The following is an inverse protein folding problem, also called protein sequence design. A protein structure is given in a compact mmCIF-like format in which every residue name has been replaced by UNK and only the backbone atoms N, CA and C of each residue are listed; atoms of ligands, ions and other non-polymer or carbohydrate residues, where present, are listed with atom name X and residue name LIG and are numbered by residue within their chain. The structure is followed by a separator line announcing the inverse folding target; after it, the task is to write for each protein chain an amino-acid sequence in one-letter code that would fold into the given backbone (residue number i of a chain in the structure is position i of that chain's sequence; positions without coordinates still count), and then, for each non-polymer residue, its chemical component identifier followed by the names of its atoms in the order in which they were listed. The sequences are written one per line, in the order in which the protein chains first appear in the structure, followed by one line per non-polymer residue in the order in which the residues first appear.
data_IF_075028694895
#
_entry.id   IF_075028694895
#
_cell.length_a   1.000
_cell.length_b   1.000
_cell.length_c   1.000
_cell.angle_alpha   90.00
_cell.angle_beta   90.00
_cell.angle_gamma   90.00
#
_symmetry.space_group_name_H-M   'P 1'
#
loop_
_entity.id
_entity.type
_entity.pdbx_description
1 polymer ?
#
# COMPACT_ATOMS: atom_id res chain seq x y z
N UNK A 1 8.31 -34.67 13.60
CA UNK A 1 7.22 -34.10 13.12
C UNK A 1 5.90 -34.51 13.41
N UNK A 2 5.32 -35.92 13.89
CA UNK A 2 4.31 -36.17 14.04
C UNK A 2 3.65 -35.52 15.51
N UNK A 3 4.82 -35.31 16.76
CA UNK A 3 4.50 -34.49 18.21
C UNK A 3 4.70 -33.63 17.58
N UNK A 4 4.91 -32.69 16.70
CA UNK A 4 4.65 -31.51 16.18
C UNK A 4 3.83 -30.76 15.04
N UNK A 5 2.94 -31.58 15.17
CA UNK A 5 1.61 -31.35 14.43
C UNK A 5 1.73 -30.83 13.22
N UNK A 6 3.16 -31.23 12.82
CA UNK A 6 3.36 -30.79 11.00
C UNK A 6 2.21 -31.63 10.31
N UNK A 7 1.42 -30.75 9.12
CA UNK A 7 0.84 -31.39 8.12
C UNK A 7 1.36 -31.88 7.11
N UNK A 8 0.85 -33.26 6.86
CA UNK A 8 1.36 -34.43 5.92
C UNK A 8 2.42 -35.04 6.60
N UNK A 9 2.77 -34.93 8.17
CA UNK A 9 4.18 -35.44 8.64
C UNK A 9 4.58 -37.30 8.00
N UNK A 10 3.44 -37.69 7.38
CA UNK A 10 3.74 -38.95 6.94
C UNK A 10 4.14 -39.34 5.76
N UNK A 11 4.08 -38.16 5.02
CA UNK A 11 5.31 -37.69 3.52
C UNK A 11 6.84 -37.89 3.89
N UNK A 12 7.10 -38.63 4.31
CA UNK A 12 8.98 -38.73 4.26
C UNK A 12 9.60 -39.21 3.39
N UNK A 13 10.85 -39.00 3.54
CA UNK A 13 12.36 -39.46 2.93
C UNK A 13 13.09 -39.22 3.17
N UNK A 14 13.97 -40.37 2.89
CA UNK A 14 15.47 -40.18 3.25
C UNK A 14 16.13 -39.59 2.18
N UNK A 15 16.97 -38.22 2.42
CA UNK A 15 17.79 -37.24 1.29
C UNK A 15 18.68 -37.80 0.90
N UNK A 16 19.21 -39.05 1.81
CA UNK A 16 20.56 -39.92 1.25
C UNK A 16 20.29 -40.58 -0.18
N UNK A 17 18.95 -40.63 -0.44
CA UNK A 17 17.92 -41.16 -1.85
C UNK A 17 18.38 -40.26 -2.68
N UNK A 18 17.98 -38.77 -2.94
CA UNK A 18 17.88 -38.02 -3.68
C UNK A 18 19.26 -37.36 -4.08
N UNK A 19 19.61 -38.05 -5.16
CA UNK A 19 21.35 -37.79 -5.92
C UNK A 19 21.36 -36.94 -6.87
N UNK A 20 20.29 -36.45 -7.59
CA UNK A 20 20.54 -35.68 -8.33
C UNK A 20 19.30 -34.17 -8.01
N UNK A 21 19.37 -33.06 -8.64
CA UNK A 21 18.57 -31.89 -8.38
C UNK A 21 17.56 -32.02 -8.97
N UNK A 22 17.12 -32.54 -9.91
CA UNK A 22 15.85 -33.30 -10.64
C UNK A 22 14.86 -34.05 -9.21
N UNK A 23 15.60 -35.08 -8.93
CA UNK A 23 15.62 -35.60 -7.41
C UNK A 23 15.10 -35.06 -6.16
N UNK A 24 15.90 -34.41 -6.25
CA UNK A 24 15.34 -33.08 -5.21
C UNK A 24 14.31 -32.24 -5.61
N UNK A 25 14.41 -31.37 -6.45
CA UNK A 25 12.69 -31.05 -7.46
C UNK A 25 11.69 -31.38 -7.01
N UNK A 26 11.62 -32.83 -7.88
CA UNK A 26 10.24 -33.49 -7.71
C UNK A 26 10.01 -34.03 -6.44
N UNK A 27 11.01 -34.10 -4.84
CA UNK A 27 11.01 -34.55 -4.03
C UNK A 27 10.45 -33.88 -3.15
N UNK A 28 10.48 -32.38 -3.43
CA UNK A 28 10.05 -31.14 -2.73
C UNK A 28 8.34 -31.11 -3.00
N UNK A 29 8.14 -31.13 -3.84
CA UNK A 29 6.76 -31.20 -4.59
C UNK A 29 5.58 -32.64 -3.58
N UNK A 30 6.41 -33.23 -3.32
CA UNK A 30 5.81 -35.14 -2.92
C UNK A 30 5.90 -35.02 -1.41
N UNK A 31 6.87 -34.88 -0.56
CA UNK A 31 7.78 -35.10 0.77
C UNK A 31 7.51 -33.83 1.59
N UNK A 32 6.96 -33.81 2.59
CA UNK A 32 7.01 -32.77 3.55
C UNK A 32 8.22 -32.75 4.51
N UNK A 33 8.51 -33.93 4.86
CA UNK A 33 9.86 -34.34 5.69
C UNK A 33 10.85 -35.08 5.25
N UNK A 34 12.09 -34.15 5.57
CA UNK A 34 13.07 -34.80 5.22
C UNK A 34 14.40 -34.76 5.93
N UNK A 35 14.47 -36.75 6.36
CA UNK A 35 15.40 -37.12 6.84
C UNK A 35 16.88 -36.96 6.58
N UNK A 36 18.23 -37.34 7.09
CA UNK A 36 19.67 -37.04 6.74
C UNK A 36 19.96 -36.06 6.03
N UNK A 37 19.51 -35.30 5.81
CA UNK A 37 19.90 -33.99 4.99
C UNK A 37 21.12 -33.22 5.26
N UNK A 38 21.90 -33.42 3.86
CA UNK A 38 23.55 -32.53 4.00
C UNK A 38 23.11 -31.24 4.48
N UNK A 39 24.29 -30.18 4.42
CA UNK A 39 24.37 -28.65 4.44
C UNK A 39 23.92 -28.85 2.65
N UNK A 40 24.91 -29.03 2.28
CA UNK A 40 24.47 -28.95 0.20
C UNK A 40 22.93 -28.99 -0.07
N UNK A 41 22.13 -30.06 0.60
CA UNK A 41 20.94 -30.55 0.61
C UNK A 41 19.91 -29.41 0.59
N UNK A 42 20.16 -28.86 2.30
CA UNK A 42 19.28 -28.02 2.16
C UNK A 42 19.58 -26.32 1.64
N UNK A 43 20.47 -25.96 1.54
CA UNK A 43 20.50 -25.02 0.17
C UNK A 43 19.81 -25.52 -0.90
N UNK A 44 19.79 -26.42 -1.51
CA UNK A 44 19.08 -27.28 -2.72
C UNK A 44 17.60 -27.00 -2.51
N UNK A 45 17.51 -27.41 -1.33
CA UNK A 45 15.71 -27.42 -1.20
C UNK A 45 15.38 -25.76 -1.28
N UNK A 46 15.68 -24.84 -0.22
CA UNK A 46 15.52 -23.21 -0.70
C UNK A 46 15.25 -23.39 -2.15
N UNK A 47 16.56 -23.19 -2.53
CA UNK A 47 16.47 -22.76 -4.31
C UNK A 47 15.35 -23.52 -5.04
N UNK A 48 15.13 -24.96 -4.85
CA UNK A 48 13.97 -25.80 -5.72
C UNK A 48 12.43 -25.13 -5.03
N UNK A 49 12.58 -24.76 -4.03
CA UNK A 49 11.08 -24.21 -3.72
C UNK A 49 11.26 -22.62 -4.36
N UNK A 50 12.24 -21.80 -4.36
CA UNK A 50 11.99 -21.25 -5.08
C UNK A 50 11.73 -20.62 -6.28
N UNK A 51 12.14 -21.89 -7.03
CA UNK A 51 11.98 -22.16 -8.49
C UNK A 51 10.56 -22.19 -8.59
N UNK A 52 9.72 -22.64 -7.57
CA UNK A 52 8.67 -23.82 -7.71
C UNK A 52 8.04 -22.52 -7.62
N UNK A 53 8.10 -20.64 -7.30
CA UNK A 53 7.63 -19.72 -6.81
C UNK A 53 7.18 -19.21 -5.35
N UNK A 54 7.98 -20.40 -4.96
CA UNK A 54 7.40 -20.44 -3.13
C UNK A 54 8.17 -19.20 -2.28
N UNK A 55 7.72 -18.15 -1.63
CA UNK A 55 8.70 -17.68 -0.62
C UNK A 55 8.86 -18.20 0.42
N UNK A 56 10.36 -18.80 0.44
CA UNK A 56 10.92 -19.42 1.49
C UNK A 56 11.50 -18.69 2.65
N UNK A 57 10.88 -19.33 4.02
CA UNK A 57 11.89 -19.15 5.05
C UNK A 57 12.72 -19.98 5.41
N UNK A 58 14.16 -19.96 6.07
CA UNK A 58 14.74 -20.40 6.59
C UNK A 58 15.10 -20.54 7.84
N UNK A 59 14.96 -21.78 8.85
CA UNK A 59 15.33 -21.17 10.12
C UNK A 59 16.71 -22.72 10.44
N UNK A 60 17.58 -22.18 11.10
CA UNK A 60 18.87 -22.79 11.81
C UNK A 60 19.42 -22.24 12.60
N UNK A 61 20.26 -22.93 13.04
CA UNK A 61 21.36 -22.97 14.50
C UNK A 61 22.91 -22.93 14.28
N UNK A 62 22.93 -23.68 13.11
CA UNK A 62 24.47 -24.05 12.89
C UNK A 62 24.96 -23.37 12.30
N UNK A 63 26.55 -23.72 11.78
CA UNK A 63 27.18 -23.31 10.77
C UNK A 63 26.93 -23.48 9.23
N UNK A 64 26.07 -24.78 9.95
CA UNK A 64 25.78 -26.20 8.56
C UNK A 64 24.73 -25.38 7.81
N UNK A 65 23.69 -24.35 8.19
CA UNK A 65 22.79 -23.86 7.87
C UNK A 65 23.06 -22.39 7.19
N UNK A 66 24.20 -22.09 7.69
CA UNK A 66 24.36 -20.25 6.98
C UNK A 66 24.03 -20.54 5.54
N UNK A 67 24.61 -21.15 4.43
CA UNK A 67 24.62 -21.27 3.05
C UNK A 67 23.24 -21.79 2.74
N UNK A 68 22.07 -22.30 3.36
CA UNK A 68 20.95 -22.23 2.88
C UNK A 68 20.23 -20.96 3.69
N UNK A 69 20.62 -20.42 4.96
CA UNK A 69 19.89 -19.39 5.61
C UNK A 69 20.63 -17.97 4.49
N UNK A 70 21.41 -18.16 3.84
CA UNK A 70 22.06 -16.87 3.13
C UNK A 70 20.87 -16.63 1.40
N UNK A 71 20.59 -18.02 1.25
CA UNK A 71 20.25 -18.16 -0.06
C UNK A 71 18.70 -18.23 -0.01
N UNK A 72 17.88 -18.09 1.75
CA UNK A 72 16.44 -18.20 1.68
C UNK A 72 16.20 -16.47 1.87
N UNK A 73 14.75 -16.18 1.33
CA UNK A 73 14.14 -14.75 1.07
C UNK A 73 13.68 -14.41 2.81
N UNK A 74 13.63 -14.99 3.83
CA UNK A 74 13.51 -15.05 5.35
C UNK A 74 14.64 -15.76 6.00
N UNK A 75 15.81 -15.54 6.44
CA UNK A 75 16.48 -16.28 7.00
C UNK A 75 16.24 -16.09 8.44
N UNK A 76 16.16 -16.91 9.68
CA UNK A 76 15.84 -17.08 10.86
C UNK A 76 16.76 -17.58 11.56
N UNK A 77 17.29 -17.00 12.81
CA UNK A 77 18.42 -18.10 13.90
C UNK A 77 17.93 -17.62 14.96
N UNK A 78 18.01 -18.83 15.24
CA UNK A 78 18.08 -19.17 17.27
C UNK A 78 19.03 -18.59 18.11
N UNK A 79 18.32 -17.78 18.94
CA UNK A 79 19.71 -16.83 19.75
C UNK A 79 20.31 -17.87 20.72
N UNK A 80 20.42 -19.27 20.36
CA UNK A 80 20.90 -20.20 21.29
C UNK A 80 22.26 -20.86 20.04
N UNK A 81 22.12 -20.41 18.66
CA UNK A 81 22.30 -20.75 18.00
C UNK A 81 23.76 -20.23 17.70
N UNK A 82 24.54 -20.97 16.95
CA UNK A 82 26.15 -19.98 16.07
C UNK A 82 25.86 -18.99 16.01
N UNK A 83 27.02 -17.95 16.47
CA UNK A 83 27.22 -16.74 16.08
C UNK A 83 27.31 -16.61 14.33
N UNK A 84 27.59 -17.81 13.89
CA UNK A 84 27.79 -17.24 11.94
C UNK A 84 26.52 -17.50 11.53
N UNK A 85 25.10 -18.25 12.43
CA UNK A 85 24.25 -18.28 11.92
C UNK A 85 23.61 -16.95 12.14
N UNK A 86 23.66 -16.58 13.93
CA UNK A 86 22.85 -15.01 13.66
C UNK A 86 23.50 -14.04 13.46
N UNK A 87 24.66 -14.02 12.35
CA UNK A 87 25.37 -13.16 11.85
C UNK A 87 24.66 -12.42 10.25
N UNK A 88 24.38 -14.28 9.47
CA UNK A 88 24.00 -14.15 8.02
C UNK A 88 22.06 -14.07 8.37
N UNK A 89 21.66 -14.52 10.02
CA UNK A 89 19.74 -14.41 9.51
C UNK A 89 19.55 -12.53 9.42
N UNK A 90 18.47 -12.61 9.21
CA UNK A 90 17.65 -11.34 8.98
C UNK A 90 16.81 -11.10 10.26
N UNK A 91 16.58 -12.39 10.82
CA UNK A 91 15.80 -12.44 11.95
C UNK A 91 16.19 -13.22 13.15
N UNK A 92 16.35 -12.98 14.47
CA UNK A 92 16.59 -13.86 15.35
C UNK A 92 15.65 -14.18 16.41
N UNK A 93 15.15 -15.47 16.88
CA UNK A 93 14.65 -16.12 18.34
C UNK A 93 15.29 -15.67 19.34
N UNK A 94 14.96 -14.36 20.15
CA UNK A 94 15.68 -14.01 21.49
C UNK A 94 15.57 -15.60 22.52
N UNK A 95 14.04 -15.82 22.33
CA UNK A 95 13.53 -16.81 23.17
C UNK A 95 14.05 -18.06 22.91
N UNK A 96 14.85 -18.20 21.55
CA UNK A 96 14.87 -19.59 21.08
C UNK A 96 13.85 -20.36 21.15
N UNK A 97 12.53 -20.14 20.56
CA UNK A 97 11.36 -20.87 20.73
C UNK A 97 11.07 -20.37 19.44
N UNK A 98 10.86 -21.56 18.79
CA UNK A 98 9.55 -21.92 16.90
C UNK A 98 8.22 -20.85 17.61
N UNK A 99 8.20 -21.64 18.72
CA UNK A 99 6.59 -21.44 18.81
C UNK A 99 6.25 -19.64 19.02
N UNK A 100 7.10 -18.66 18.42
CA UNK A 100 6.52 -17.37 18.70
C UNK A 100 6.85 -17.32 16.76
N UNK A 101 7.08 -17.92 15.98
CA UNK A 101 6.89 -17.48 14.47
C UNK A 101 5.72 -17.19 13.96
N UNK A 102 4.62 -17.47 14.89
CA UNK A 102 3.38 -17.19 14.36
C UNK A 102 2.75 -15.71 14.79
N UNK A 103 3.62 -15.40 15.72
CA UNK A 103 3.07 -13.60 16.56
C UNK A 103 4.61 -12.90 15.19
N UNK A 104 5.44 -13.50 14.71
CA UNK A 104 6.17 -12.74 14.10
C UNK A 104 5.73 -12.59 12.23
N UNK A 105 5.24 -13.83 11.97
CA UNK A 105 4.58 -14.02 10.22
C UNK A 105 3.36 -13.11 10.88
N UNK A 106 2.48 -12.76 11.57
CA UNK A 106 1.34 -11.88 11.59
C UNK A 106 1.32 -10.66 12.15
N UNK A 107 2.41 -9.91 12.83
CA UNK A 107 3.00 -8.37 12.73
C UNK A 107 3.47 -8.34 11.32
N UNK A 108 5.04 -9.32 10.41
CA UNK A 108 5.03 -8.72 9.09
C UNK A 108 3.16 -8.77 8.28
N UNK A 109 2.41 -9.48 8.54
CA UNK A 109 0.99 -9.28 7.84
C UNK A 109 0.53 -7.59 7.84
N UNK A 110 0.85 -7.63 9.08
CA UNK A 110 0.53 -5.89 9.79
C UNK A 110 1.34 -4.96 9.46
N UNK A 111 2.50 -5.51 9.44
CA UNK A 111 3.15 -4.12 8.40
C UNK A 111 2.87 -4.20 7.41
N UNK A 112 2.66 -5.02 6.29
CA UNK A 112 2.82 -4.86 5.09
C UNK A 112 1.43 -4.20 4.75
N UNK A 113 0.01 -5.34 4.98
CA UNK A 113 -0.99 -4.47 4.51
C UNK A 113 -1.23 -2.94 5.24
N UNK A 114 -0.40 -2.07 6.01
CA UNK A 114 -0.83 -0.91 6.34
C UNK A 114 0.04 -0.32 5.82
N UNK A 115 1.09 -0.58 5.38
CA UNK A 115 2.08 -0.06 4.42
C UNK A 115 1.47 0.17 2.92
N UNK A 116 0.63 -0.74 2.53
CA UNK A 116 -0.11 -0.93 1.25
C UNK A 116 -1.00 0.08 1.39
N UNK A 117 -1.87 0.05 2.38
CA UNK A 117 -2.91 1.28 2.55
C UNK A 117 -2.48 2.75 2.76
N UNK A 118 -1.25 3.23 3.38
CA UNK A 118 -0.83 3.93 3.53
C UNK A 118 -0.30 4.94 1.83
N UNK A 119 0.41 3.68 1.57
CA UNK A 119 1.06 4.11 0.06
C UNK A 119 -0.09 3.96 -1.09
N UNK A 120 -0.72 3.79 -0.82
CA UNK A 120 -2.12 4.38 -1.47
C UNK A 120 -2.42 5.83 -1.54
N UNK A 121 -2.11 6.25 -0.73
CA UNK A 121 -2.53 8.07 -0.36
C UNK A 121 -1.55 8.63 -0.98
N UNK A 122 -0.25 8.03 -0.68
CA UNK A 122 0.42 9.04 -1.45
C UNK A 122 0.61 8.75 -2.99
N UNK A 123 0.19 7.35 -3.52
CA UNK A 123 1.02 7.22 -4.99
C UNK A 123 -0.32 8.00 -5.58
N UNK A 124 -1.93 8.72 -5.04
CA UNK A 124 -2.62 9.19 -5.73
C UNK A 124 -1.85 10.42 -6.03
N UNK A 125 -1.30 11.13 -4.84
CA UNK A 125 -0.83 12.63 -4.97
C UNK A 125 0.40 12.27 -6.45
N UNK A 126 1.49 11.44 -6.24
CA UNK A 126 2.49 11.36 -7.43
C UNK A 126 1.42 11.42 -8.81
N UNK A 127 0.43 10.48 -8.70
CA UNK A 127 -0.49 10.68 -10.07
C UNK A 127 -0.64 12.07 -10.80
N UNK A 128 -1.33 12.37 -9.88
CA UNK A 128 -2.25 13.68 -10.58
C UNK A 128 -1.04 15.08 -10.68
N UNK A 129 0.21 15.03 -9.15
CA UNK A 129 0.99 15.77 -9.61
C UNK A 129 1.99 15.63 -10.68
N UNK A 130 2.28 14.89 -11.32
CA UNK A 130 3.02 14.46 -12.22
C UNK A 130 2.50 14.67 -14.00
N UNK A 131 1.67 13.97 -13.63
CA UNK A 131 0.31 14.52 -15.21
C UNK A 131 0.26 16.04 -15.15
N UNK A 132 -0.71 16.57 -14.19
CA UNK A 132 -0.56 17.97 -14.25
C UNK A 132 0.53 18.63 -14.48
N UNK A 133 1.94 18.84 -13.60
CA UNK A 133 3.16 19.16 -13.88
C UNK A 133 3.42 19.52 -15.67
N UNK A 134 3.23 17.79 -16.41
CA UNK A 134 3.10 17.77 -17.61
C UNK A 134 2.62 18.53 -18.70
N UNK A 135 1.43 18.56 -18.29
CA UNK A 135 -0.35 18.96 -18.69
C UNK A 135 0.51 20.72 -18.64
N UNK A 136 0.66 21.53 -17.79
CA UNK A 136 0.51 22.81 -17.46
C UNK A 136 2.23 23.33 -18.25
N UNK A 137 3.01 22.43 -18.78
CA UNK A 137 4.11 23.05 -19.73
C UNK A 137 3.21 23.64 -21.13
N UNK A 138 2.13 23.10 -21.45
CA UNK A 138 1.57 23.15 -22.17
C UNK A 138 0.03 24.30 -22.51
N UNK A 139 0.05 24.49 -21.45
CA UNK A 139 -1.52 25.35 -20.63
C UNK A 139 -0.73 26.45 -20.59
N UNK A 140 -1.66 27.58 -20.99
CA UNK A 140 -1.68 29.00 -20.65
C UNK A 140 -2.11 29.30 -19.31
N UNK A 141 -2.95 28.51 -18.52
CA UNK A 141 -3.94 28.61 -17.58
C UNK A 141 -2.45 28.68 -16.23
N UNK A 142 -3.10 30.04 -14.91
CA UNK A 142 -2.12 29.16 -13.85
C UNK A 142 -2.53 28.47 -13.42
N UNK A 143 -0.89 27.59 -13.12
CA UNK A 143 -0.83 26.57 -11.77
C UNK A 143 -2.05 26.67 -10.82
N UNK A 144 -2.59 25.35 -10.77
CA UNK A 144 -3.39 25.55 -9.76
C UNK A 144 -3.34 25.35 -8.37
N UNK A 145 -2.53 24.89 -7.68
CA UNK A 145 -1.92 24.75 -6.59
C UNK A 145 -1.00 25.54 -5.52
N UNK A 146 -1.26 26.31 -4.83
CA UNK A 146 -0.47 26.72 -4.00
C UNK A 146 0.30 25.98 -2.88
N UNK A 147 1.38 25.48 -2.21
CA UNK A 147 2.17 24.78 -1.52
C UNK A 147 1.65 24.92 -0.14
N UNK A 148 0.98 25.74 0.39
CA UNK A 148 0.72 26.28 1.61
C UNK A 148 -0.70 25.52 1.75
N UNK A 149 -1.32 25.79 0.84
CA UNK A 149 -3.55 25.11 0.25
C UNK A 149 -2.69 23.45 0.29
N UNK A 150 -2.11 22.94 -0.62
CA UNK A 150 -1.52 21.17 -0.39
C UNK A 150 -1.28 20.73 0.78
N UNK A 151 -0.38 21.90 1.80
CA UNK A 151 -0.23 21.59 3.09
C UNK A 151 -1.28 20.81 4.11
N UNK A 152 -2.54 22.07 3.86
CA UNK A 152 -3.79 21.91 4.54
C UNK A 152 -4.07 20.24 3.98
N UNK A 153 -4.46 19.68 2.98
CA UNK A 153 -4.79 19.00 1.95
C UNK A 153 -4.13 17.87 2.63
N UNK A 154 -2.50 17.88 2.22
CA UNK A 154 -2.18 16.50 2.60
C UNK A 154 -2.10 16.24 4.00
N UNK A 155 -2.19 17.14 4.93
CA UNK A 155 -2.33 16.67 6.17
C UNK A 155 -3.51 16.19 6.35
N UNK A 156 -4.69 15.90 5.97
CA UNK A 156 -5.95 15.98 6.74
C UNK A 156 -6.05 14.60 5.77
N UNK A 157 -5.68 14.43 4.49
CA UNK A 157 -6.13 13.34 3.60
C UNK A 157 -5.03 12.39 3.55
N UNK A 158 -3.59 12.50 3.97
CA UNK A 158 -2.35 11.60 3.81
C UNK A 158 -1.50 11.47 5.20
N UNK A 159 -1.25 12.81 5.57
CA UNK A 159 -0.07 12.52 6.55
C UNK A 159 -1.33 12.50 8.16
N UNK A 160 -1.76 12.31 8.43
CA UNK A 160 -2.54 12.15 9.86
C UNK A 160 -3.28 10.89 9.59
N UNK A 161 -3.88 10.56 8.38
CA UNK A 161 -4.51 9.48 8.05
C UNK A 161 -3.70 8.20 7.65
N UNK A 162 -2.79 8.45 7.39
CA UNK A 162 -1.83 7.31 7.18
C UNK A 162 -1.07 6.67 8.04
N UNK A 163 -0.52 7.91 9.22
CA UNK A 163 -0.47 7.56 10.68
C UNK A 163 -1.07 6.92 10.94
N UNK A 164 -2.26 7.16 11.41
CA UNK A 164 -3.24 6.40 12.32
C UNK A 164 -3.77 5.21 11.59
N UNK A 165 -3.87 4.83 10.06
CA UNK A 165 -4.48 3.78 9.71
C UNK A 165 -2.90 2.79 9.97
N UNK A 166 -1.68 3.20 9.86
CA UNK A 166 -0.69 2.32 9.89
C UNK A 166 -0.08 1.84 11.29
N UNK A 167 -1.18 2.24 12.34
CA UNK A 167 -1.00 1.39 13.91
C UNK A 167 -2.13 0.58 13.75
N UNK A 168 -3.19 0.33 12.90
CA UNK A 168 -4.20 -0.62 13.30
C UNK A 168 -3.63 -1.89 12.99
N UNK A 169 -4.20 -2.91 13.65
CA UNK A 169 -3.90 -4.14 13.95
C UNK A 169 -4.66 -4.84 12.64
N UNK A 170 -4.05 -5.31 11.46
CA UNK A 170 -4.61 -6.15 10.39
C UNK A 170 -3.78 -7.20 9.71
N UNK A 171 -3.99 -8.19 10.75
CA UNK A 171 -3.16 -9.62 10.60
C UNK A 171 -3.68 -10.89 8.95
N UNK A 172 -4.68 -10.25 8.34
CA UNK A 172 -4.86 -10.90 7.36
C UNK A 172 -4.11 -11.04 6.19
N UNK A 173 -4.41 -12.22 5.80
CA UNK A 173 -3.21 -12.97 4.19
C UNK A 173 -3.15 -11.73 3.48
N UNK A 174 -1.67 -11.33 2.97
CA UNK A 174 -1.92 -10.94 1.47
C UNK A 174 -2.50 -11.44 1.07
N UNK A 175 -3.09 -10.45 -0.30
CA UNK A 175 -3.99 -11.35 -1.16
C UNK A 175 -3.44 -10.29 -2.41
N UNK A 176 -2.82 -10.79 -3.99
CA UNK A 176 -2.45 -10.37 -4.90
C UNK A 176 -1.37 -9.82 -5.24
N UNK A 177 -0.69 -8.95 -5.84
CA UNK A 177 0.48 -8.01 -6.14
C UNK A 177 0.40 -6.70 -5.14
N UNK A 178 1.00 -6.06 -4.22
CA UNK A 178 1.33 -5.36 -3.71
C UNK A 178 1.21 -3.97 -4.46
N UNK A 179 2.10 -4.00 -5.34
CA UNK A 179 2.08 -3.11 -6.23
C UNK A 179 0.71 -2.87 -6.80
N UNK A 180 0.18 -3.64 -7.35
CA UNK A 180 -1.42 -3.57 -8.60
C UNK A 180 -1.93 -3.33 -7.19
N UNK A 181 -2.13 -3.71 -6.69
CA UNK A 181 -3.22 -3.50 -5.23
C UNK A 181 -3.18 -1.66 -5.00
N UNK A 182 -2.09 -1.25 -4.93
CA UNK A 182 -2.07 0.35 -4.74
C UNK A 182 -2.38 0.91 -5.70
N UNK A 183 -1.65 0.43 -7.20
CA UNK A 183 -2.41 1.24 -8.47
C UNK A 183 -3.92 1.06 -8.43
N UNK A 184 -4.71 0.22 -8.83
CA UNK A 184 -5.79 -0.22 -9.10
C UNK A 184 -6.62 0.61 -7.81
N UNK A 185 -5.81 1.19 -6.91
CA UNK A 185 -6.94 2.18 -6.27
C UNK A 185 -6.75 3.92 -6.55
N UNK A 186 -5.64 3.55 -6.81
CA UNK A 186 -4.78 5.14 -6.83
C UNK A 186 -4.74 5.55 -7.84
N UNK A 187 -4.44 4.57 -9.43
CA UNK A 187 -5.06 5.44 -10.67
C UNK A 187 -6.66 6.58 -10.78
N UNK A 188 -7.77 5.65 -10.70
CA UNK A 188 -8.70 6.04 -10.56
C UNK A 188 -8.97 7.30 -10.31
N UNK A 189 -8.61 7.98 -9.16
CA UNK A 189 -8.65 8.74 -8.30
C UNK A 189 -7.35 10.02 -8.86
N UNK A 190 -6.15 9.43 -8.85
CA UNK A 190 -5.53 9.93 -9.79
C UNK A 190 -5.76 11.14 -11.03
N UNK A 191 -6.45 10.34 -12.19
CA UNK A 191 -7.09 10.72 -13.03
C UNK A 191 -8.21 11.49 -12.68
N UNK A 192 -8.82 10.96 -11.86
CA UNK A 192 -10.26 11.78 -11.30
C UNK A 192 -9.87 13.49 -11.20
N UNK A 193 -8.77 13.69 -10.16
CA UNK A 193 -7.97 14.67 -9.96
C UNK A 193 -7.61 15.26 -11.39
N UNK A 194 -7.16 15.28 -12.30
CA UNK A 194 -6.99 15.30 -13.44
C UNK A 194 -7.82 16.11 -13.74
N UNK A 195 -8.82 15.36 -14.43
CA UNK A 195 -10.21 15.52 -14.93
C UNK A 195 -10.55 16.67 -14.48
N UNK A 196 -10.92 16.86 -12.64
CA UNK A 196 -11.47 17.98 -12.01
C UNK A 196 -10.56 19.01 -12.24
N UNK A 197 -9.47 19.09 -12.30
CA UNK A 197 -8.42 20.67 -12.67
C UNK A 197 -8.75 21.16 -14.11
N UNK A 198 -9.07 20.34 -15.08
CA UNK A 198 -9.67 20.63 -16.33
C UNK A 198 -10.50 21.23 -16.71
N UNK A 199 -11.53 20.29 -15.68
CA UNK A 199 -13.35 20.90 -15.56
C UNK A 199 -12.85 22.55 -15.08
N UNK A 200 -12.31 22.70 -14.08
CA UNK A 200 -11.75 23.94 -13.16
C UNK A 200 -11.50 25.10 -14.11
N UNK A 201 -10.54 24.91 -15.21
CA UNK A 201 -9.67 25.53 -15.92
C UNK A 201 -11.10 26.33 -17.39
N UNK A 202 -12.03 25.10 -17.11
CA UNK A 202 -13.17 25.36 -18.74
C UNK A 202 -14.07 26.12 -17.81
N UNK A 203 -14.32 26.16 -16.72
CA UNK A 203 -14.73 26.81 -15.36
C UNK A 203 -14.44 28.43 -15.20
N UNK A 204 -13.33 27.95 -14.93
CA UNK A 204 -13.26 29.51 -15.14
C UNK A 204 -13.04 30.31 -16.14
N UNK A 205 -12.88 29.67 -17.51
CA UNK A 205 -13.31 30.54 -18.89
C UNK A 205 -14.46 31.17 -19.02
N UNK A 206 -15.55 30.16 -18.36
CA UNK A 206 -16.99 30.23 -19.01
C UNK A 206 -17.32 31.51 -17.87
N UNK A 207 -17.04 31.28 -16.30
CA UNK A 207 -17.97 32.05 -15.20
C UNK A 207 -16.42 33.05 -15.15
N UNK A 208 -16.03 33.16 -15.40
CA UNK A 208 -14.56 34.67 -15.59
C UNK A 208 -13.95 34.46 -14.13
N UNK A 209 -13.88 33.29 -13.72
CA UNK A 209 -13.37 33.37 -11.70
C UNK A 209 -12.33 33.55 -12.25
N UNK A 210 -11.81 34.82 -10.70
CA UNK A 210 -10.22 34.96 -10.32
C UNK A 210 -9.81 33.91 -10.48
N UNK A 211 -8.09 34.06 -10.60
CA UNK A 211 -7.35 33.18 -10.08
C UNK A 211 -7.18 32.93 -8.86
N UNK A 212 -7.59 33.48 -7.95
CA UNK A 212 -7.73 33.26 -6.47
C UNK A 212 -9.37 32.18 -6.20
N UNK A 213 -10.15 32.80 -7.14
CA UNK A 213 -11.35 31.34 -6.85
C UNK A 213 -11.21 30.46 -7.59
N UNK A 214 -10.77 30.40 -8.68
CA UNK A 214 -10.13 29.35 -9.24
C UNK A 214 -9.16 28.40 -8.63
N UNK A 215 -8.35 28.77 -8.15
CA UNK A 215 -6.92 27.94 -7.21
C UNK A 215 -7.40 27.47 -6.15
N UNK A 216 -8.54 27.97 -5.59
CA UNK A 216 -9.83 27.77 -4.65
C UNK A 216 -10.50 26.24 -4.73
N UNK A 217 -10.97 26.46 -5.92
CA UNK A 217 -12.11 25.35 -6.15
C UNK A 217 -11.09 24.55 -6.31
N UNK A 218 -10.04 24.56 -7.08
CA UNK A 218 -8.90 23.08 -7.70
C UNK A 218 -8.74 22.61 -6.46
N UNK A 219 -8.52 23.48 -5.20
CA UNK A 219 -7.82 22.55 -3.89
C UNK A 219 -9.00 21.92 -3.30
N UNK A 220 -10.20 22.29 -3.27
CA UNK A 220 -11.67 21.86 -2.92
C UNK A 220 -12.00 20.82 -3.39
N UNK A 221 -11.77 20.58 -4.82
CA UNK A 221 -12.27 19.39 -5.56
C UNK A 221 -10.92 17.90 -5.48
N UNK A 222 -9.83 18.54 -5.22
CA UNK A 222 -8.64 18.15 -4.77
C UNK A 222 -8.91 17.25 -3.39
N UNK A 223 -9.28 18.05 -2.74
CA UNK A 223 -9.46 17.49 -1.15
C UNK A 223 -10.82 16.53 -1.32
N UNK A 224 -11.59 16.80 -1.97
CA UNK A 224 -13.09 15.98 -2.21
C UNK A 224 -12.39 14.51 -2.94
N UNK A 225 -11.60 14.65 -3.94
CA UNK A 225 -11.11 13.75 -4.56
C UNK A 225 -10.16 12.83 -3.34
N UNK A 226 -9.68 13.22 -2.72
CA UNK A 226 -8.50 12.85 -1.71
C UNK A 226 -9.52 11.95 -0.55
N UNK A 227 -10.61 12.22 -0.18
CA UNK A 227 -11.22 12.14 0.78
C UNK A 227 -12.09 10.89 0.52
N UNK A 228 -12.20 10.61 -1.00
CA UNK A 228 -13.56 9.63 -1.58
C UNK A 228 -12.33 8.38 -1.31
N UNK A 229 -10.74 8.59 -1.83
CA UNK A 229 -10.23 7.53 -1.73
C UNK A 229 -10.20 7.16 -0.30
N UNK A 230 -9.57 8.11 0.92
CA UNK A 230 -9.73 7.99 2.32
C UNK A 230 -10.46 7.18 2.48
N UNK A 231 -11.96 7.15 1.77
CA UNK A 231 -13.32 7.06 2.56
C UNK A 231 -13.08 5.03 2.02
N UNK A 232 -12.73 5.03 1.12
CA UNK A 232 -12.43 3.76 -0.09
C UNK A 232 -11.65 2.70 0.83
N UNK A 233 -10.21 3.59 1.69
CA UNK A 233 -9.25 2.78 2.33
C UNK A 233 -9.94 2.79 3.72
N UNK A 234 -10.68 3.68 4.45
CA UNK A 234 -11.13 3.16 5.37
C UNK A 234 -11.96 2.03 5.86
N UNK A 235 -12.69 1.44 4.10
CA UNK A 235 -13.81 0.62 4.67
C UNK A 235 -12.92 -1.10 5.34
N UNK A 236 -13.74 -1.66 5.70
CA UNK A 236 -15.25 -1.44 6.69
C UNK A 236 -14.77 -0.49 7.85
N UNK A 237 -15.70 0.34 8.06
CA UNK A 237 -15.91 1.73 9.12
C UNK A 237 -15.47 1.16 10.04
N UNK A 238 -14.83 1.09 11.36
CA UNK A 238 -14.93 1.04 12.81
C UNK A 238 -14.62 2.86 13.44
N UNK A 239 -14.90 2.52 14.69
CA UNK A 239 -15.09 3.85 15.48
C UNK A 239 -13.75 4.75 15.31
N UNK A 240 -13.00 4.05 15.29
CA UNK A 240 -11.30 4.91 15.19
C UNK A 240 -11.50 5.48 13.78
N UNK A 241 -11.69 4.51 12.89
CA UNK A 241 -11.76 5.06 11.14
C UNK A 241 -12.98 5.64 11.02
N UNK A 242 -13.96 5.99 11.66
CA UNK A 242 -14.82 6.73 11.47
C UNK A 242 -14.50 8.53 12.88
N UNK A 243 -13.84 8.70 13.64
CA UNK A 243 -13.36 9.43 14.51
C UNK A 243 -12.15 9.75 13.05
N UNK A 244 -11.54 9.36 12.71
CA UNK A 244 -10.68 9.64 12.02
C UNK A 244 -11.36 10.92 11.03
N UNK A 245 -12.19 10.17 9.56
CA UNK A 245 -12.53 10.62 8.99
C UNK A 245 -13.17 11.49 8.96
N UNK A 246 -14.31 11.90 9.91
CA UNK A 246 -14.83 13.07 10.46
C UNK A 246 -13.92 14.20 10.82
N UNK A 247 -12.90 13.91 11.75
CA UNK A 247 -11.84 14.72 12.39
C UNK A 247 -11.58 15.40 11.43
N UNK A 248 -10.92 14.57 10.06
CA UNK A 248 -10.18 15.40 8.77
C UNK A 248 -11.24 15.74 7.88
N UNK A 249 -12.00 15.52 7.92
CA UNK A 249 -13.18 16.43 7.05
C UNK A 249 -13.16 17.50 7.73
N UNK A 250 -13.94 17.48 8.75
CA UNK A 250 -13.60 18.73 9.65
C UNK A 250 -13.05 19.63 9.93
N UNK A 251 -11.49 19.50 9.93
CA UNK A 251 -10.49 19.98 9.97
C UNK A 251 -10.08 20.57 8.53
N UNK A 252 -10.63 19.91 7.43
CA UNK A 252 -10.70 20.74 6.42
C UNK A 252 -11.34 21.61 5.91
N UNK A 253 -12.47 21.28 6.58
CA UNK A 253 -13.95 22.51 6.14
C UNK A 253 -13.51 23.63 6.97
N UNK A 254 -12.82 23.52 8.50
CA UNK A 254 -12.34 24.67 8.93
C UNK A 254 -11.65 25.57 8.20
N UNK A 255 -10.44 24.50 8.21
CA UNK A 255 -9.02 25.27 7.80
C UNK A 255 -9.53 26.09 6.04
N UNK A 256 -10.55 25.46 5.48
CA UNK A 256 -10.69 26.19 4.16
C UNK A 256 -11.56 27.79 4.73
N UNK A 257 -12.82 27.67 5.31
CA UNK A 257 -13.92 28.32 5.89
C UNK A 257 -13.29 29.51 6.71
N UNK A 258 -12.54 29.32 8.48
CA UNK A 258 -12.27 30.12 9.46
C UNK A 258 -10.77 30.44 9.03
N UNK A 259 -10.61 29.93 8.43
CA UNK A 259 -8.62 30.19 8.61
C UNK A 259 -7.97 31.56 7.50
N UNK A 260 -8.99 32.32 6.69
CA UNK A 260 -8.69 33.25 6.01
C UNK A 260 -8.42 34.45 6.53
N UNK A 261 -9.16 34.76 7.66
CA UNK A 261 -9.04 36.13 8.40
C UNK A 261 -9.01 36.02 9.94
N UNK A 262 -7.93 35.55 10.26
CA UNK A 262 -7.53 34.94 11.52
C UNK A 262 -6.94 36.39 12.22
N UNK A 263 -7.74 37.38 13.26
CA UNK A 263 -7.04 38.26 13.67
C UNK A 263 -6.81 37.99 14.88
N UNK A 264 -5.35 37.36 15.34
CA UNK A 264 -4.38 37.56 16.63
C UNK A 264 -3.76 38.46 16.67
N UNK A 265 -3.49 39.07 18.32
CA UNK A 265 -2.85 40.49 18.86
C UNK A 265 -2.78 41.37 17.79
N UNK A 266 -3.76 41.85 17.17
CA UNK A 266 -3.98 42.61 16.10
C UNK A 266 -2.96 42.72 14.84
N UNK A 267 -2.32 41.17 14.51
CA UNK A 267 -1.91 41.28 13.32
C UNK A 267 -3.06 40.26 12.68
N UNK A 268 -3.27 40.40 11.21
CA UNK A 268 -4.25 40.13 9.79
C UNK A 268 -3.01 38.58 9.59
N UNK A 269 -3.38 37.86 9.85
CA UNK A 269 -2.91 36.72 9.19
C UNK A 269 -4.03 35.61 8.35
N UNK A 270 -3.52 35.71 6.77
CA UNK A 270 -4.29 34.53 6.08
C UNK A 270 -3.57 33.53 5.85
N UNK A 271 -3.98 32.17 6.60
CA UNK A 271 -3.32 31.41 6.77
C UNK A 271 -2.86 30.22 5.90
N UNK A 272 -4.00 30.42 5.29
CA UNK A 272 -4.00 29.16 3.29
C UNK A 272 -4.26 29.98 2.42
N UNK A 273 -4.28 31.34 2.60
CA UNK A 273 -4.42 32.06 0.86
C UNK A 273 -5.92 32.00 0.03
N UNK A 274 -7.20 31.16 1.02
CA UNK A 274 -8.04 30.83 0.18
C UNK A 274 -9.38 32.30 -0.36
N UNK A 275 -9.99 31.99 -1.37
CA UNK A 275 -10.53 33.17 -1.91
C UNK A 275 -12.23 33.04 -0.88
N UNK A 276 -12.79 34.48 -1.01
CA UNK A 276 -13.87 34.05 -0.76
C UNK A 276 -14.90 33.02 -1.26
N UNK A 277 -15.59 32.55 -0.44
CA UNK A 277 -16.77 31.27 -1.40
C UNK A 277 -18.03 32.21 -1.49
N UNK A 278 -17.65 32.34 -3.06
CA UNK A 278 -18.82 33.37 -4.22
C UNK A 278 -20.30 32.18 -3.91
N UNK A 279 -21.60 32.70 -4.15
CA UNK A 279 -22.61 31.86 -4.83
C UNK A 279 -22.47 30.64 -5.71
N UNK A 280 -21.88 31.29 -6.75
CA UNK A 280 -21.30 31.37 -7.70
C UNK A 280 -20.11 30.00 -7.46
N UNK A 281 -19.19 30.02 -6.76
CA UNK A 281 -18.19 28.87 -6.43
C UNK A 281 -18.95 28.08 -5.62
N UNK A 282 -19.53 27.99 -5.11
CA UNK A 282 -20.68 27.44 -3.79
C UNK A 282 -21.39 26.07 -5.29
N UNK A 283 -22.03 26.64 -6.29
CA UNK A 283 -22.97 26.23 -7.21
C UNK A 283 -21.50 25.35 -7.86
N UNK A 284 -20.65 25.63 -8.15
CA UNK A 284 -19.73 25.28 -9.34
C UNK A 284 -18.97 23.80 -8.36
N UNK A 285 -18.50 24.02 -6.77
CA UNK A 285 -18.21 23.14 -6.50
C UNK A 285 -19.40 21.96 -6.12
N UNK A 286 -20.01 22.38 -5.91
CA UNK A 286 -21.31 21.30 -5.95
C UNK A 286 -21.75 20.79 -7.19
N UNK A 287 -21.67 21.09 -8.40
CA UNK A 287 -21.91 20.52 -9.71
C UNK A 287 -20.41 19.59 -10.00
N UNK A 288 -19.39 20.21 -9.85
CA UNK A 288 -18.23 19.70 -10.11
C UNK A 288 -17.79 18.03 -9.48
N UNK A 289 -18.13 18.45 -7.96
CA UNK A 289 -18.32 16.93 -6.95
C UNK A 289 -18.89 15.69 -7.25
N UNK A 290 -20.38 16.29 -7.88
CA UNK A 290 -20.89 15.00 -8.35
C UNK A 290 -20.43 14.66 -9.98
N UNK A 291 -20.33 15.40 -10.68
CA UNK A 291 -19.00 14.79 -11.72
C UNK A 291 -17.82 14.14 -11.60
N UNK A 292 -17.20 14.49 -10.42
CA UNK A 292 -16.35 13.85 -9.66
C UNK A 292 -16.35 12.69 -9.55
N UNK A 293 -17.53 12.59 -8.56
CA UNK A 293 -18.25 11.28 -8.17
C UNK A 293 -18.64 10.27 -9.13
N UNK A 294 -19.26 11.10 -10.29
CA UNK A 294 -19.24 9.85 -11.24
C UNK A 294 -18.23 9.65 -11.87
N UNK A 295 -17.23 10.47 -12.16
CA UNK A 295 -15.78 10.00 -13.14
C UNK A 295 -15.45 9.20 -12.30
N UNK A 296 -15.41 9.13 -11.10
CA UNK A 296 -14.78 8.51 -10.20
C UNK A 296 -15.30 6.74 -10.08
N UNK A 297 -16.61 6.95 -9.94
CA UNK A 297 -16.85 5.21 -9.78
C UNK A 297 -16.82 4.86 -11.28
N UNK A 298 -16.89 5.83 -12.44
CA UNK A 298 -17.06 5.07 -13.81
C UNK A 298 -15.67 4.42 -14.15
N UNK A 299 -14.57 4.99 -13.13
CA UNK A 299 -13.07 4.95 -13.33
C UNK A 299 -12.83 3.32 -12.71
N UNK A 300 -13.29 3.45 -11.28
CA UNK A 300 -12.72 2.48 -10.42
C UNK A 300 -13.45 1.18 -10.61
N UNK A 301 -14.24 0.68 -11.28
CA UNK A 301 -15.26 -0.42 -11.98
C UNK A 301 -14.18 -1.25 -13.51
N UNK A 302 -13.90 -0.65 -14.33
CA UNK A 302 -13.00 -1.16 -15.02
C UNK A 302 -11.59 -1.26 -14.70
N UNK A 303 -10.95 -0.60 -13.93
CA UNK A 303 -9.54 -0.56 -13.38
C UNK A 303 -9.50 -1.84 -12.35
N UNK A 304 -10.90 -2.37 -11.43
CA UNK A 304 -10.98 -3.00 -10.49
C UNK A 304 -10.54 -4.43 -11.43
N UNK A 305 -11.14 -4.15 -12.37
CA UNK A 305 -11.57 -5.96 -13.52
C UNK A 305 -10.07 -6.05 -14.30
N UNK A 306 -9.80 -4.69 -14.74
CA UNK A 306 -8.14 -4.39 -15.61
C UNK A 306 -7.09 -5.28 -14.79
N UNK A 307 -7.19 -4.60 -13.13
CA UNK A 307 -6.03 -5.17 -12.72
C UNK A 307 -6.09 -6.45 -11.94
N UNK A 308 -7.09 -7.07 -11.53
CA UNK A 308 -7.53 -8.13 -11.57
C UNK A 308 -7.15 -9.22 -12.65
N UNK A 309 -7.01 -9.03 -13.61
CA UNK A 309 -6.64 -9.87 -14.96
C UNK A 309 -5.40 -9.57 -15.19
N UNK A 310 -4.47 -8.79 -15.05
CA UNK A 310 -3.29 -8.25 -15.04
C UNK A 310 -2.74 -8.82 -13.48
N UNK A 311 -3.01 -9.27 -12.25
CA UNK A 311 -2.55 -10.27 -11.40
C UNK A 311 -2.86 -11.74 -12.07
N UNK A 312 -3.65 -11.91 -11.89
CA UNK A 312 -3.88 -13.73 -12.46
C UNK A 312 -2.69 -13.74 -14.00
N UNK A 313 -2.47 -12.68 -14.41
CA UNK A 313 -1.57 -13.31 -15.22
C UNK A 313 0.05 -13.53 -14.80
N UNK A 314 0.57 -12.24 -13.94
CA UNK A 314 1.66 -12.68 -13.02
C UNK A 314 1.30 -13.56 -12.03
N UNK A 315 0.38 -13.75 -11.14
CA UNK A 315 0.21 -14.98 -10.71
C UNK A 315 0.52 -16.50 -10.83
N UNK A 316 -0.04 -15.84 -12.27
CA UNK A 316 -0.53 -18.04 -13.17
C UNK A 316 1.20 -17.74 -13.89
N UNK A 317 2.16 -17.01 -13.57
CA UNK A 317 3.79 -17.25 -14.07
C UNK A 317 4.27 -17.47 -12.94
N UNK A 318 3.84 -17.22 -11.54
CA UNK A 318 4.54 -17.47 -10.39
C UNK A 318 4.06 -18.81 -9.57
N UNK A 319 2.68 -19.30 -10.03
CA UNK A 319 2.24 -20.03 -9.47
C UNK A 319 1.14 -20.28 -10.71
N UNK A 320 2.05 -21.60 -11.39
CA UNK A 320 1.49 -22.96 -12.11
C UNK A 320 1.40 -23.75 -11.40
N UNK A 321 0.24 -24.21 -10.20
CA UNK A 321 -0.37 -25.30 -9.77
C UNK A 321 -0.55 -25.89 -11.11
N UNK A 322 0.24 -26.55 -11.33
CA UNK A 322 -0.03 -28.02 -12.34
C UNK A 322 -0.77 -28.92 -11.58
N UNK A 323 -2.06 -29.39 -12.08
CA UNK A 323 -3.12 -29.75 -11.40
C UNK A 323 -2.72 -30.70 -10.47
N UNK A 324 -3.74 -30.98 -9.61
CA UNK A 324 -4.54 -32.17 -8.92
C UNK A 324 -3.51 -32.34 -7.07
#
# INVERSE_FOLDING_TARGET
ARRAEVKNYDKYVDATTLKTEDDIREAMKKYTVFGRVTPAQKKQFVVALKEQGHTVAMTGDGVNDVLALKEADCSIAMAAGSDAARNVAQLVLLDSNFASMPKVVAEGRRTINNIQRSSTLFIVKTIFSTILAILFLFLTAPFPFQPIQLTLVNACTIGIPSFILALEPNKDRIKGIFILNILEKAIPAGITTVINIMLCIIAMNIFQLEAAEYKTLAVCLTAITAFMILFQVSLPFNKIRTALFVLMVSGMTIGVLCCRDIHLFGIHFDLFNFAAFSWTMAILLAVLTAIALLIFILLTLPMKKLFANITAKFEGRTFRPENT
#
